data_IF_992228380093
#
_entry.id   IF_992228380093
#
_cell.length_a   1.000
_cell.length_b   1.000
_cell.length_c   1.000
_cell.angle_alpha   90.00
_cell.angle_beta   90.00
_cell.angle_gamma   90.00
#
_symmetry.space_group_name_H-M   'P 1'
#
loop_
_entity.id
_entity.type
_entity.pdbx_description
1 polymer ?
#
# COMPACT_ATOMS: atom_id res chain seq x y z
N UNK A 1 3.82 -14.04 8.15
CA UNK A 1 3.48 -12.78 8.18
C UNK A 1 4.36 -12.08 7.05
N UNK A 2 3.60 -11.22 5.80
CA UNK A 2 4.64 -10.76 4.72
C UNK A 2 4.55 -9.09 4.94
N UNK A 3 5.38 -8.42 4.97
CA UNK A 3 5.86 -7.04 5.35
C UNK A 3 5.64 -6.34 4.00
N UNK A 4 4.89 -5.48 3.82
CA UNK A 4 4.99 -4.65 2.56
C UNK A 4 5.02 -2.81 2.79
N UNK A 5 6.02 -2.20 2.07
CA UNK A 5 5.24 -0.84 2.24
C UNK A 5 4.32 -0.14 1.23
N UNK A 6 3.61 0.36 2.08
CA UNK A 6 2.41 1.51 1.00
C UNK A 6 2.65 3.06 1.60
N UNK A 7 2.14 3.61 0.29
CA UNK A 7 1.97 4.86 0.37
C UNK A 7 0.49 5.93 0.79
N UNK A 8 0.82 6.20 1.95
CA UNK A 8 -0.21 6.45 2.94
C UNK A 8 -0.03 7.56 3.07
N UNK A 9 -1.70 8.71 3.04
CA UNK A 9 -1.71 9.51 3.38
C UNK A 9 -1.93 9.79 4.80
N UNK A 10 -1.80 10.96 5.10
CA UNK A 10 -1.59 11.46 6.72
C UNK A 10 -2.16 13.08 6.57
N UNK A 11 -2.97 13.16 8.04
CA UNK A 11 -3.25 14.78 8.16
C UNK A 11 -2.17 15.58 8.93
N UNK A 12 -2.67 16.82 8.99
CA UNK A 12 -1.16 17.76 9.14
C UNK A 12 -0.81 17.58 10.93
N UNK A 13 -1.86 16.71 11.24
CA UNK A 13 -1.56 16.63 12.90
C UNK A 13 -1.06 14.87 12.73
N UNK A 14 -0.48 14.51 11.99
CA UNK A 14 0.36 13.38 12.11
C UNK A 14 -0.62 11.97 11.87
N UNK A 15 -1.59 11.84 11.62
CA UNK A 15 -3.03 10.33 11.74
C UNK A 15 -2.85 10.30 10.40
N UNK A 16 -2.95 9.08 10.41
CA UNK A 16 -3.19 8.37 9.06
C UNK A 16 -4.75 8.74 8.79
N UNK A 17 -5.27 9.17 7.25
CA UNK A 17 -6.50 9.41 7.21
C UNK A 17 -7.57 8.15 6.61
N UNK A 18 -6.34 6.87 6.31
CA UNK A 18 -6.76 5.49 6.09
C UNK A 18 -7.05 5.70 4.64
N UNK A 19 -6.42 6.43 3.43
CA UNK A 19 -6.33 6.63 2.10
C UNK A 19 -4.72 6.23 1.76
N UNK A 20 -5.07 5.20 0.89
CA UNK A 20 -3.54 4.98 0.28
C UNK A 20 -3.69 4.51 -1.42
N UNK A 21 -2.24 5.03 -1.98
CA UNK A 21 -1.95 4.79 -3.16
C UNK A 21 -2.05 3.63 -3.84
N UNK A 22 -3.16 3.19 -4.74
CA UNK A 22 -3.68 1.76 -5.38
C UNK A 22 -2.94 1.75 -6.41
N UNK A 23 -2.84 3.07 -7.11
CA UNK A 23 -1.79 2.46 -8.58
C UNK A 23 -1.17 3.70 -8.82
N UNK A 24 0.18 3.35 -8.97
CA UNK A 24 0.88 4.15 -9.37
C UNK A 24 0.87 5.20 -10.59
N UNK A 25 0.54 4.23 -11.57
CA UNK A 25 0.20 4.60 -13.28
C UNK A 25 -0.39 6.10 -13.44
N UNK A 26 -2.03 6.10 -12.78
CA UNK A 26 -3.19 6.90 -12.70
C UNK A 26 -3.27 7.41 -11.38
N UNK A 27 -2.93 7.48 -10.19
CA UNK A 27 -2.84 7.85 -9.24
C UNK A 27 -3.91 7.63 -7.77
N UNK A 28 -4.57 6.72 -8.11
CA UNK A 28 -5.68 5.65 -8.14
C UNK A 28 -5.78 5.73 -6.65
N UNK A 29 -6.40 6.21 -5.65
CA UNK A 29 -6.47 6.00 -4.35
C UNK A 29 -7.66 5.14 -3.90
N UNK A 30 -7.23 4.24 -2.65
CA UNK A 30 -7.79 3.30 -2.15
C UNK A 30 -8.06 3.37 -0.60
N UNK A 31 -9.11 3.35 -0.19
CA UNK A 31 -9.44 3.04 1.54
C UNK A 31 -9.01 1.41 2.40
N UNK A 32 -8.96 0.63 0.90
CA UNK A 32 -8.97 -0.96 0.92
C UNK A 32 -7.42 -0.93 1.44
N UNK A 33 -6.66 -1.33 2.77
CA UNK A 33 -5.64 -1.52 2.97
C UNK A 33 -4.80 -2.77 1.83
N UNK A 34 -5.91 -3.95 1.44
CA UNK A 34 -5.14 -4.48 1.23
C UNK A 34 -5.63 -4.55 -0.45
N UNK A 35 -6.50 -3.56 -1.20
CA UNK A 35 -6.23 -2.87 -2.55
C UNK A 35 -5.05 -2.18 -3.14
N UNK A 36 -4.43 -1.77 -1.58
CA UNK A 36 -3.26 -1.23 -1.66
C UNK A 36 -2.32 -1.40 -2.58
N UNK A 37 -1.43 -0.63 -3.60
CA UNK A 37 -0.04 -0.98 -4.06
C UNK A 37 1.05 -1.35 -3.01
N UNK A 38 1.54 -2.34 -3.00
CA UNK A 38 2.10 -3.04 -2.07
C UNK A 38 4.11 -2.81 -2.78
N UNK A 39 4.39 -2.04 -1.97
CA UNK A 39 6.27 -2.21 -2.60
C UNK A 39 6.85 -2.96 -1.62
N UNK A 40 7.51 -3.58 -2.11
CA UNK A 40 8.52 -5.07 -1.49
C UNK A 40 10.08 -3.41 -0.99
N UNK A 41 10.40 -2.84 -1.08
CA UNK A 41 11.14 -1.76 -0.65
C UNK A 41 10.69 -0.26 -0.33
N UNK A 42 11.21 -0.14 0.86
CA UNK A 42 11.26 1.25 1.53
C UNK A 42 11.24 2.42 0.23
N UNK A 43 12.70 2.51 -0.11
CA UNK A 43 13.24 3.22 -1.23
C UNK A 43 12.00 3.69 -2.05
N UNK A 44 11.77 2.69 -2.63
CA UNK A 44 10.89 2.41 -4.07
C UNK A 44 9.66 3.05 -3.47
N UNK A 45 9.10 2.80 -2.25
CA UNK A 45 7.92 3.23 -1.62
C UNK A 45 8.27 4.97 -1.33
N UNK A 46 9.16 5.04 -1.00
CA UNK A 46 9.25 6.58 -0.86
C UNK A 46 9.89 7.44 -2.10
N UNK A 47 9.89 7.31 -2.80
CA UNK A 47 9.83 7.94 -3.90
C UNK A 47 8.73 7.77 -4.68
N UNK A 48 7.66 7.36 -4.50
CA UNK A 48 6.18 7.39 -4.94
C UNK A 48 5.48 7.96 -4.15
N UNK A 49 6.04 8.16 -2.84
CA UNK A 49 5.20 8.87 -1.34
C UNK A 49 5.60 10.43 -2.06
N UNK A 50 6.93 10.95 -2.65
CA UNK A 50 7.11 11.97 -2.91
C UNK A 50 6.51 12.57 -4.52
N UNK A 51 6.59 12.10 -5.58
CA UNK A 51 5.54 11.93 -6.43
C UNK A 51 4.47 12.14 -5.91
N UNK A 52 3.26 11.63 -5.29
CA UNK A 52 2.25 11.75 -4.39
C UNK A 52 2.10 13.64 -4.11
N UNK A 53 2.93 13.47 -3.14
CA UNK A 53 3.34 15.38 -2.30
C UNK A 53 3.27 16.46 -3.54
N UNK A 54 4.07 16.20 -4.40
CA UNK A 54 3.93 16.89 -5.56
C UNK A 54 2.54 16.67 -6.64
N UNK A 55 2.28 15.57 -7.05
CA UNK A 55 0.97 15.62 -7.64
C UNK A 55 -0.10 15.65 -6.95
N UNK A 56 -0.56 15.53 -6.12
CA UNK A 56 -1.71 15.83 -5.17
C UNK A 56 -1.51 16.56 -3.98
N UNK A 57 -0.31 17.08 -4.13
CA UNK A 57 -0.44 18.24 -2.52
C UNK A 57 -0.74 16.57 -1.02
N UNK A 58 -0.44 17.22 0.36
CA UNK A 58 -0.73 16.48 1.65
C UNK A 58 0.49 15.76 2.27
N UNK A 59 0.52 15.30 2.47
CA UNK A 59 1.53 14.35 3.77
C UNK A 59 1.32 13.08 3.19
N UNK A 60 2.12 12.42 2.37
CA UNK A 60 2.35 11.15 1.70
C UNK A 60 3.81 10.30 2.74
N UNK A 61 3.29 9.16 3.12
CA UNK A 61 4.21 8.53 3.80
C UNK A 61 4.49 7.12 3.20
N UNK A 62 5.82 6.57 3.02
CA UNK A 62 6.03 5.31 2.93
C UNK A 62 5.72 4.11 4.15
N UNK A 63 4.99 3.70 4.40
CA UNK A 63 4.70 2.99 5.71
C UNK A 63 4.64 1.83 5.38
N UNK A 64 5.05 0.97 6.67
CA UNK A 64 5.24 -0.37 6.43
C UNK A 64 4.09 -1.26 7.33
N UNK A 65 3.53 -2.32 6.51
CA UNK A 65 2.38 -2.95 7.04
C UNK A 65 2.48 -4.71 7.12
N UNK A 66 1.78 -5.06 7.85
CA UNK A 66 2.06 -6.55 7.40
C UNK A 66 0.76 -7.44 7.09
N UNK A 67 1.07 -8.67 6.58
CA UNK A 67 -0.37 -8.94 5.47
C UNK A 67 -0.12 -10.62 6.47
N UNK A 68 -1.29 -11.14 6.49
CA UNK A 68 -1.81 -12.55 6.71
C UNK A 68 -1.41 -13.27 5.77
N UNK A 69 0.07 -13.66 5.25
CA UNK A 69 0.04 -14.63 3.88
C UNK A 69 -1.12 -16.27 4.10
N UNK A 70 -1.72 -16.43 5.49
CA UNK A 70 -2.11 -17.83 5.15
C UNK A 70 -3.33 -17.41 4.63
N UNK A 71 -3.55 -15.91 4.46
CA UNK A 71 -5.28 -15.67 3.67
C UNK A 71 -5.46 -15.86 2.42
N UNK A 72 -3.55 -15.68 1.68
CA UNK A 72 -3.11 -15.74 0.17
C UNK A 72 -3.53 -17.25 -0.12
N UNK A 73 -4.57 -16.80 -1.12
CA UNK A 73 -5.48 -18.31 -1.67
C UNK A 73 -3.97 -18.46 -2.57
N UNK A 74 -3.95 -19.43 -2.34
CA UNK A 74 -3.30 -20.01 -3.01
C UNK A 74 -3.34 -20.45 -3.99
N UNK A 75 -3.48 -19.49 -3.91
CA UNK A 75 -3.97 -19.93 -3.91
C UNK A 75 -3.50 -20.66 -4.23
N UNK A 76 -3.45 -21.02 -4.51
CA UNK A 76 -3.22 -21.32 -4.63
C UNK A 76 -3.58 -22.02 -4.91
N UNK A 77 -4.08 -21.98 -4.79
CA UNK A 77 -4.10 -22.49 -4.38
C UNK A 77 -5.38 -23.10 -4.63
N UNK A 78 -4.88 -23.18 -4.92
CA UNK A 78 -5.23 -23.72 -5.03
C UNK A 78 -5.28 -23.78 -4.77
N UNK A 79 -4.81 -24.68 -5.33
CA UNK A 79 -4.52 -24.87 -4.76
C UNK A 79 -5.26 -25.34 -4.87
N UNK A 80 -5.37 -25.73 -5.45
CA UNK A 80 -5.44 -26.17 -4.65
C UNK A 80 -5.98 -26.86 -4.77
N UNK A 81 -6.36 -26.56 -4.27
CA UNK A 81 -6.78 -26.61 -4.32
C UNK A 81 -6.82 -26.39 -3.75
N UNK A 82 -6.91 -26.71 -4.02
CA UNK A 82 -7.13 -26.82 -3.84
C UNK A 82 -7.57 -26.63 -3.24
N UNK A 83 -7.96 -26.95 -3.12
CA UNK A 83 -7.64 -26.75 -2.98
C UNK A 83 -7.98 -26.70 -2.58
#
# INVERSE_FOLDING_TARGET
MIYRWLVENFTKEGQSTGLYLACQVDMTLTADVNAARKFRRQRTAEFRALDMREARRGDWRAVEHGFDDSKTPNVRANRGTTA
#
